data_IF_504997591008
#
_entry.id   IF_504997591008
#
_cell.length_a   1.000
_cell.length_b   1.000
_cell.length_c   1.000
_cell.angle_alpha   90.00
_cell.angle_beta   90.00
_cell.angle_gamma   90.00
#
_symmetry.space_group_name_H-M   'P 1'
#
loop_
_entity.id
_entity.type
_entity.pdbx_description
1 polymer ?
#
# COMPACT_ATOMS: atom_id res chain seq x y z
N UNK A 1 25.90 20.98 -20.09
CA UNK A 1 24.36 19.97 -20.20
C UNK A 1 23.75 20.19 -19.14
N UNK A 2 22.61 20.98 -19.30
CA UNK A 2 21.17 20.86 -18.51
C UNK A 2 21.19 19.69 -17.15
N UNK A 3 21.19 19.19 -16.49
CA UNK A 3 20.70 18.48 -15.37
C UNK A 3 19.46 18.37 -16.20
N UNK A 4 18.48 17.64 -16.28
CA UNK A 4 17.22 17.82 -16.47
C UNK A 4 16.89 17.52 -14.88
N UNK A 5 16.23 18.53 -14.45
CA UNK A 5 16.06 18.23 -12.91
C UNK A 5 13.95 17.90 -13.29
N UNK A 6 14.17 16.47 -12.40
CA UNK A 6 12.68 15.48 -12.89
C UNK A 6 11.90 15.90 -11.95
N UNK A 7 10.19 16.58 -12.10
CA UNK A 7 10.16 16.71 -10.95
C UNK A 7 9.47 15.86 -9.95
N UNK A 8 9.10 16.51 -8.86
CA UNK A 8 9.39 15.44 -7.49
C UNK A 8 8.24 14.47 -7.83
N UNK A 9 8.00 13.08 -8.06
CA UNK A 9 7.37 12.12 -7.83
C UNK A 9 6.56 11.71 -6.88
N UNK A 10 5.47 12.08 -6.46
CA UNK A 10 4.73 12.01 -5.32
C UNK A 10 4.17 10.19 -4.91
N UNK A 11 4.35 10.05 -4.05
CA UNK A 11 3.92 8.78 -3.06
C UNK A 11 2.57 9.05 -2.90
N UNK A 12 1.77 8.09 -3.36
CA UNK A 12 0.63 7.61 -3.17
C UNK A 12 -0.02 6.48 -3.08
N UNK A 13 -1.23 5.90 -2.89
CA UNK A 13 -2.47 5.05 -2.46
C UNK A 13 -3.73 5.57 -3.28
N UNK A 14 -4.01 5.22 -3.90
CA UNK A 14 -4.73 5.56 -4.56
C UNK A 14 -6.33 4.32 -4.18
N UNK A 15 -7.21 4.49 -3.77
CA UNK A 15 -8.43 3.60 -2.97
C UNK A 15 -9.41 3.73 -3.39
N UNK A 16 -9.71 2.73 -4.82
CA UNK A 16 -11.14 3.07 -5.25
C UNK A 16 -11.89 2.94 -4.94
N UNK A 17 -12.36 2.14 -3.61
CA UNK A 17 -13.83 1.94 -3.38
C UNK A 17 -13.91 3.24 -2.55
N UNK A 18 -13.01 4.57 -2.46
CA UNK A 18 -13.26 6.05 -1.51
C UNK A 18 -13.14 6.93 -2.63
N UNK A 19 -12.70 6.75 -3.60
CA UNK A 19 -12.40 7.60 -4.62
C UNK A 19 -11.28 8.51 -4.03
N UNK A 20 -10.30 8.18 -3.60
CA UNK A 20 -9.39 8.73 -2.99
C UNK A 20 -7.88 8.65 -2.98
N UNK A 21 -7.01 9.62 -2.68
CA UNK A 21 -5.62 9.72 -3.33
C UNK A 21 -5.52 9.81 -1.47
N UNK A 22 -4.59 8.56 -1.15
CA UNK A 22 -3.58 9.37 0.11
C UNK A 22 -2.37 9.50 -0.08
N UNK A 23 -1.93 10.58 0.09
CA UNK A 23 -0.38 11.14 -0.40
C UNK A 23 0.44 10.79 0.89
N UNK A 24 1.14 10.12 0.30
CA UNK A 24 2.61 9.55 1.50
C UNK A 24 3.45 10.59 1.65
N UNK A 25 3.74 11.59 2.36
CA UNK A 25 5.04 12.93 2.04
C UNK A 25 6.19 12.33 2.70
N UNK A 26 5.82 10.95 2.95
CA UNK A 26 7.59 10.47 3.80
C UNK A 26 7.77 9.00 2.36
N UNK A 27 9.27 8.47 1.99
CA UNK A 27 9.65 7.80 1.52
C UNK A 27 9.54 6.51 2.18
N UNK A 28 9.26 5.47 1.92
CA UNK A 28 9.04 3.97 2.03
C UNK A 28 10.57 4.17 2.78
N UNK A 29 10.74 3.46 3.85
CA UNK A 29 12.01 3.23 4.57
C UNK A 29 12.68 1.62 3.88
N UNK A 30 11.67 0.82 3.15
CA UNK A 30 12.04 -0.40 2.67
C UNK A 30 10.92 -0.62 1.86
N UNK A 31 10.87 -1.45 0.24
CA UNK A 31 10.05 -1.86 -0.64
C UNK A 31 10.99 -3.04 -0.83
N UNK A 32 9.78 -3.86 -0.74
CA UNK A 32 10.64 -5.61 -1.06
C UNK A 32 9.12 -5.88 -2.15
N UNK A 33 9.52 -6.61 -3.32
CA UNK A 33 9.32 -6.71 -4.78
C UNK A 33 9.65 -8.27 -4.71
N UNK A 34 8.36 -8.84 -4.62
CA UNK A 34 8.76 -10.54 -5.26
C UNK A 34 7.66 -11.14 -6.12
N UNK A 35 8.48 -11.72 -7.21
CA UNK A 35 7.64 -12.53 -8.12
C UNK A 35 8.24 -14.01 -7.79
N UNK A 36 7.16 -14.95 -7.81
CA UNK A 36 7.55 -16.55 -8.01
C UNK A 36 6.83 -17.25 -9.14
N UNK A 37 8.09 -18.03 -9.87
CA UNK A 37 7.21 -19.16 -10.33
C UNK A 37 7.06 -20.41 -9.49
N UNK A 38 5.98 -21.49 -10.16
CA UNK A 38 5.63 -22.77 -9.12
C UNK A 38 6.40 -23.27 -10.28
N UNK A 39 7.01 -24.67 -10.65
CA UNK A 39 7.50 -26.01 -10.85
C UNK A 39 6.98 -26.76 -10.55
N UNK A 40 6.44 -28.58 -10.85
CA UNK A 40 6.10 -29.33 -10.78
C UNK A 40 7.07 -30.81 -11.09
N UNK A 41 7.10 -31.30 -10.20
CA UNK A 41 8.66 -32.54 -10.64
C UNK A 41 7.75 -33.69 -11.45
N UNK A 42 8.02 -33.21 -12.21
CA UNK A 42 7.82 -34.97 -12.74
C UNK A 42 9.08 -36.13 -12.64
N UNK A 43 8.64 -37.45 -12.32
CA UNK A 43 9.56 -38.58 -12.49
C UNK A 43 8.99 -39.71 -13.66
N UNK A 44 9.89 -39.15 -14.46
CA UNK A 44 9.69 -40.11 -15.16
C UNK A 44 10.41 -41.58 -15.07
N UNK A 45 9.70 -42.73 -15.44
CA UNK A 45 10.46 -44.17 -15.38
C UNK A 45 11.63 -44.23 -15.38
N UNK A 46 12.96 -44.74 -15.52
CA UNK A 46 14.02 -44.56 -15.43
C UNK A 46 14.94 -44.01 -16.09
N UNK A 47 14.60 -42.51 -14.95
CA UNK A 47 15.41 -41.42 -14.90
C UNK A 47 16.22 -41.20 -13.23
N UNK A 48 17.23 -40.78 -13.21
CA UNK A 48 17.28 -40.79 -12.07
C UNK A 48 17.35 -39.49 -11.04
N UNK A 49 16.85 -38.61 -11.75
CA UNK A 49 16.95 -37.37 -11.49
C UNK A 49 15.25 -36.61 -12.07
N UNK A 50 14.44 -35.85 -11.64
CA UNK A 50 12.99 -35.34 -11.74
C UNK A 50 13.20 -34.27 -13.08
N UNK A 51 12.29 -34.54 -14.00
CA UNK A 51 12.52 -33.36 -14.78
C UNK A 51 11.27 -31.81 -13.74
N UNK A 52 11.44 -31.21 -13.97
CA UNK A 52 10.73 -29.85 -13.66
C UNK A 52 9.71 -29.30 -14.28
N UNK A 53 8.69 -29.14 -14.48
CA UNK A 53 7.72 -28.73 -15.44
C UNK A 53 7.15 -27.58 -15.09
N UNK A 54 6.62 -26.23 -15.28
CA UNK A 54 6.66 -25.08 -15.28
C UNK A 54 4.97 -25.46 -14.95
N UNK A 55 4.30 -24.67 -14.00
CA UNK A 55 3.03 -25.08 -13.67
C UNK A 55 2.21 -23.39 -13.82
N UNK A 56 2.99 -22.58 -12.56
CA UNK A 56 2.12 -21.65 -12.93
C UNK A 56 2.98 -20.36 -12.26
N UNK A 57 3.20 -19.01 -13.29
CA UNK A 57 3.23 -18.13 -11.89
C UNK A 57 2.65 -17.62 -11.05
N UNK A 58 3.60 -17.37 -9.67
CA UNK A 58 2.61 -16.73 -8.73
C UNK A 58 2.81 -15.56 -8.57
N UNK A 59 1.62 -15.21 -7.58
CA UNK A 59 1.04 -13.38 -7.39
C UNK A 59 2.56 -12.80 -7.37
N UNK A 60 2.60 -11.63 -7.75
CA UNK A 60 3.56 -10.57 -7.56
C UNK A 60 3.28 -10.02 -6.33
N UNK A 61 4.44 -10.13 -4.99
CA UNK A 61 3.81 -9.63 -3.90
C UNK A 61 5.12 -8.09 -3.55
N UNK A 62 4.37 -6.89 -3.38
CA UNK A 62 4.72 -5.66 -2.67
C UNK A 62 4.69 -5.71 -1.44
N UNK A 63 5.83 -5.70 -0.05
CA UNK A 63 5.39 -5.37 1.00
C UNK A 63 6.30 -3.93 0.91
N UNK A 64 5.76 -2.89 1.48
CA UNK A 64 6.13 -1.33 1.84
C UNK A 64 6.43 -0.96 3.44
N UNK A 65 7.39 -0.60 3.72
CA UNK A 65 7.48 -0.12 5.62
C UNK A 65 7.54 1.34 5.37
N UNK A 66 6.84 1.96 6.05
CA UNK A 66 6.80 3.11 6.51
C UNK A 66 6.90 3.66 7.93
N UNK A 67 7.61 4.95 8.33
CA UNK A 67 8.28 5.26 9.49
C UNK A 67 7.47 6.97 8.85
N UNK A 68 6.41 7.04 9.78
CA UNK A 68 5.94 8.27 10.44
C UNK A 68 6.62 8.77 11.91
N UNK A 69 6.29 9.95 11.89
CA UNK A 69 7.10 11.09 12.37
C UNK A 69 5.74 12.38 12.54
N UNK A 70 5.16 12.18 13.69
CA UNK A 70 3.81 13.40 13.97
C UNK A 70 4.95 14.47 13.84
N UNK A 71 6.46 14.88 14.58
CA UNK A 71 6.66 16.22 14.41
C UNK A 71 7.07 16.92 13.31
N UNK A 72 7.76 15.71 12.01
CA UNK A 72 7.71 15.96 10.92
C UNK A 72 6.52 16.23 9.92
N UNK A 73 5.50 15.44 10.31
CA UNK A 73 3.97 15.21 9.53
C UNK A 73 3.46 16.54 9.47
N UNK A 74 3.56 17.03 10.76
CA UNK A 74 2.90 18.00 11.27
C UNK A 74 3.33 19.61 10.81
N UNK A 75 4.68 19.26 10.48
CA UNK A 75 5.41 20.40 9.73
C UNK A 75 5.24 20.88 8.36
N UNK A 76 5.22 19.34 7.48
CA UNK A 76 4.64 19.39 6.64
C UNK A 76 3.13 20.15 6.09
N UNK A 77 3.61 21.38 5.00
CA UNK A 77 2.17 21.90 5.06
C UNK A 77 1.25 20.94 4.08
N UNK A 78 0.43 20.62 4.77
CA UNK A 78 -0.92 19.94 4.55
C UNK A 78 -1.95 20.70 3.66
N UNK A 79 -1.94 21.55 4.08
CA UNK A 79 -2.93 22.40 4.01
C UNK A 79 -3.02 22.56 2.44
N UNK A 80 -2.45 22.38 1.65
CA UNK A 80 -2.83 22.54 0.08
C UNK A 80 -2.94 20.96 -0.52
N UNK A 81 -2.96 20.30 0.23
CA UNK A 81 -3.66 18.64 -0.43
C UNK A 81 -4.91 18.57 -0.24
N UNK A 82 -5.49 18.53 -1.88
CA UNK A 82 -6.78 18.80 -1.60
C UNK A 82 -7.15 17.27 -1.39
N UNK A 83 -6.33 16.66 -0.68
CA UNK A 83 -6.37 14.66 -0.90
C UNK A 83 -7.65 14.21 0.62
N UNK A 84 -7.44 14.90 1.62
CA UNK A 84 -7.75 14.73 2.67
C UNK A 84 -9.37 15.61 2.77
N UNK A 85 -10.38 15.36 3.31
CA UNK A 85 -11.53 16.27 3.50
C UNK A 85 -11.00 17.31 4.84
N UNK A 86 -10.96 18.57 4.31
CA UNK A 86 -10.75 19.45 5.60
C UNK A 86 -11.51 18.67 7.07
N UNK A 87 -12.36 18.05 6.89
CA UNK A 87 -13.60 18.16 8.15
C UNK A 87 -12.96 16.90 8.82
N UNK A 88 -11.69 16.08 8.22
CA UNK A 88 -11.16 14.74 9.02
C UNK A 88 -9.78 15.64 9.34
N UNK A 89 -9.41 16.90 8.88
CA UNK A 89 -7.79 17.22 9.49
C UNK A 89 -7.92 17.72 10.82
N UNK A 90 -8.97 17.88 11.53
CA UNK A 90 -9.35 17.56 12.89
C UNK A 90 -8.31 16.84 14.00
N UNK A 91 -7.89 15.64 13.51
CA UNK A 91 -7.39 14.22 13.94
C UNK A 91 -5.78 14.63 13.29
N UNK A 92 -4.79 14.22 13.97
CA UNK A 92 -3.49 14.26 13.51
C UNK A 92 -3.33 13.83 12.29
N UNK A 93 -2.81 14.31 11.38
CA UNK A 93 -2.28 13.49 10.03
C UNK A 93 -1.85 12.17 9.95
N UNK A 94 -1.28 11.46 10.88
CA UNK A 94 -0.75 10.53 11.24
C UNK A 94 -2.25 10.00 11.23
N UNK A 95 -2.87 10.17 12.20
CA UNK A 95 -3.97 9.04 12.57
C UNK A 95 -4.63 8.74 11.43
N UNK A 96 -4.71 9.94 10.89
CA UNK A 96 -6.12 9.71 9.43
C UNK A 96 -5.54 9.31 8.57
N UNK A 97 -4.23 9.03 8.52
CA UNK A 97 -3.48 8.30 7.14
C UNK A 97 -3.54 6.87 7.81
N UNK A 98 -3.21 6.33 8.93
CA UNK A 98 -3.12 5.05 9.40
C UNK A 98 -4.77 4.70 9.46
N UNK A 99 -5.70 5.27 9.84
CA UNK A 99 -7.15 4.43 9.18
C UNK A 99 -7.25 4.33 8.03
N UNK A 100 -7.34 5.20 6.58
CA UNK A 100 -7.27 4.87 5.64
C UNK A 100 -6.41 4.01 5.45
N UNK A 101 -5.47 3.86 5.78
CA UNK A 101 -4.06 2.69 5.50
C UNK A 101 -5.08 1.05 5.92
N UNK A 102 -5.35 1.31 7.13
CA UNK A 102 -6.36 -0.44 7.36
C UNK A 102 -7.67 -0.11 6.69
N UNK A 103 -8.40 1.02 6.49
CA UNK A 103 -9.86 0.66 5.66
C UNK A 103 -9.40 0.39 4.12
N UNK A 104 -8.34 0.76 3.53
CA UNK A 104 -7.83 -0.18 2.36
C UNK A 104 -8.14 -1.84 2.38
N UNK A 105 -7.75 -2.39 3.41
CA UNK A 105 -7.79 -3.55 3.63
C UNK A 105 -9.16 -4.34 3.88
N UNK A 106 -10.06 -3.15 3.78
CA UNK A 106 -11.70 -3.82 4.36
C UNK A 106 -12.15 -3.80 2.93
N UNK A 107 -12.95 -4.49 2.79
CA UNK A 107 -14.27 -4.40 1.86
C UNK A 107 -15.56 -3.09 2.36
N UNK A 108 -16.39 -2.70 1.02
CA UNK A 108 -17.03 -1.87 1.34
C UNK A 108 -18.61 -2.20 1.04
N UNK A 109 -19.18 -2.24 1.89
CA UNK A 109 -20.74 -2.69 1.45
C UNK A 109 -21.78 -1.82 1.20
N UNK A 110 -21.48 -1.39 0.09
CA UNK A 110 -23.01 -0.34 -0.30
C UNK A 110 -24.31 -0.84 -0.53
N UNK A 111 -25.11 -0.73 0.22
CA UNK A 111 -26.81 -0.57 0.11
C UNK A 111 -27.19 -1.03 -0.91
N UNK A 112 -26.73 -0.53 -1.87
CA UNK A 112 -27.24 -1.21 -2.90
C UNK A 112 -27.00 -1.94 -4.31
N UNK A 113 -25.56 -2.61 -3.86
CA UNK A 113 -25.18 -3.47 -4.58
C UNK A 113 -25.70 -5.06 -3.39
N UNK A 114 -26.07 -5.45 -2.86
CA UNK A 114 -26.32 -6.54 -2.35
C UNK A 114 -27.29 -7.55 -2.86
N UNK A 115 -27.91 -7.10 -4.16
CA UNK A 115 -28.59 -8.15 -4.62
C UNK A 115 -27.32 -8.89 -5.71
N UNK A 116 -25.85 -8.99 -5.68
CA UNK A 116 -25.08 -9.61 -6.02
C UNK A 116 -24.37 -10.47 -4.47
N UNK A 117 -24.24 -11.56 -4.80
CA UNK A 117 -24.00 -12.22 -3.28
C UNK A 117 -22.42 -11.96 -3.45
N UNK A 118 -21.59 -11.58 -3.86
CA UNK A 118 -20.35 -11.31 -4.42
C UNK A 118 -19.87 -10.03 -4.07
N UNK A 119 -19.26 -9.67 -2.77
CA UNK A 119 -18.20 -8.76 -2.34
C UNK A 119 -17.11 -8.56 -3.41
N UNK A 120 -16.64 -7.58 -4.15
CA UNK A 120 -15.70 -7.18 -5.00
C UNK A 120 -14.49 -7.57 -3.98
N UNK A 121 -12.97 -7.77 -4.47
CA UNK A 121 -11.89 -7.61 -3.01
C UNK A 121 -11.62 -6.02 -3.51
N UNK A 122 -11.36 -5.04 -2.18
CA UNK A 122 -10.85 -3.90 -2.45
C UNK A 122 -9.70 -3.28 -3.64
N UNK A 123 -9.93 -3.16 -4.44
CA UNK A 123 -8.55 -2.65 -5.25
C UNK A 123 -8.07 -1.34 -4.86
N UNK A 124 -6.89 -1.14 -4.61
CA UNK A 124 -5.88 -0.26 -4.81
C UNK A 124 -4.61 0.13 -5.68
N UNK A 125 -4.36 1.04 -5.96
CA UNK A 125 -3.13 1.96 -6.83
C UNK A 125 -2.33 1.92 -6.29
N UNK A 126 -1.01 1.95 -6.49
CA UNK A 126 0.21 2.21 -5.33
C UNK A 126 0.99 2.65 -6.19
N UNK A 127 1.38 3.89 -6.01
CA UNK A 127 2.92 4.69 -6.79
C UNK A 127 3.91 5.04 -5.49
N UNK A 128 4.79 4.67 -5.32
CA UNK A 128 6.00 4.75 -5.07
C UNK A 128 7.43 5.24 -5.82
N UNK A 129 7.35 6.32 -6.38
CA UNK A 129 8.66 7.03 -6.80
C UNK A 129 8.33 6.69 -8.40
N UNK A 130 9.29 6.30 -9.28
CA UNK A 130 9.43 5.93 -10.48
C UNK A 130 9.21 4.84 -10.57
N UNK A 131 9.46 3.52 -9.64
CA UNK A 131 9.64 2.32 -9.69
C UNK A 131 8.83 1.33 -9.35
N UNK A 132 8.20 1.63 -8.71
CA UNK A 132 7.02 1.06 -8.62
C UNK A 132 5.39 1.83 -8.62
N UNK A 133 4.83 1.05 -9.50
CA UNK A 133 3.08 1.33 -9.76
C UNK A 133 2.72 -0.24 -9.99
N UNK A 134 1.69 0.19 -9.06
CA UNK A 134 1.21 -1.29 -8.99
C UNK A 134 -0.47 -1.59 -8.47
N UNK A 135 -1.21 -1.92 -9.44
CA UNK A 135 -2.88 -2.22 -9.13
C UNK A 135 -2.77 -3.54 -8.70
N UNK A 136 -3.41 -3.55 -7.36
CA UNK A 136 -3.82 -4.66 -6.79
C UNK A 136 -4.39 -4.83 -5.73
N UNK A 137 -5.10 -6.12 -4.52
CA UNK A 137 -5.34 -5.89 -3.63
C UNK A 137 -4.47 -5.82 -2.27
N UNK A 138 -4.62 -5.46 -0.95
CA UNK A 138 -3.93 -5.41 0.36
C UNK A 138 -4.22 -7.42 0.26
N UNK A 139 -2.93 -8.06 0.37
CA UNK A 139 -2.70 -9.00 0.60
C UNK A 139 -2.27 -9.46 2.10
N UNK A 140 -2.89 -9.57 3.41
CA UNK A 140 -2.68 -9.77 4.84
C UNK A 140 -3.06 -8.54 5.42
N UNK A 141 -2.07 -8.14 6.31
CA UNK A 141 -2.30 -7.19 7.21
C UNK A 141 -1.64 -6.34 7.30
N UNK A 142 -2.78 -4.59 7.48
CA UNK A 142 -1.89 -3.54 7.98
C UNK A 142 -1.74 -3.18 9.71
N UNK A 143 -0.49 -3.87 9.82
CA UNK A 143 0.06 -3.49 10.57
C UNK A 143 0.52 -2.23 11.27
N UNK A 144 0.76 -1.87 12.44
CA UNK A 144 0.66 -0.48 13.14
C UNK A 144 1.57 -0.72 14.12
N UNK A 145 3.17 -0.38 14.50
CA UNK A 145 3.44 -0.23 15.71
C UNK A 145 4.20 0.76 15.81
N UNK A 146 4.16 1.39 17.25
CA UNK A 146 4.12 2.66 18.12
C UNK A 146 4.93 2.28 18.42
N UNK A 147 5.86 3.38 18.30
CA UNK A 147 7.51 3.59 19.45
C UNK A 147 7.89 5.00 19.18
N UNK A 148 8.50 5.41 20.36
CA UNK A 148 9.18 6.16 20.66
C UNK A 148 8.75 7.50 21.86
N UNK A 149 9.26 8.00 22.25
CA UNK A 149 8.56 8.76 23.45
C UNK A 149 7.39 9.36 23.37
N UNK A 150 6.43 9.45 24.34
CA UNK A 150 4.75 10.00 24.40
C UNK A 150 4.91 11.74 23.80
N UNK A 151 4.03 12.28 22.75
CA UNK A 151 4.36 13.75 22.61
C UNK A 151 3.23 14.02 24.44
N UNK A 152 3.51 15.30 24.14
CA UNK A 152 2.52 16.34 25.42
C UNK A 152 0.92 15.88 25.60
N UNK A 153 0.69 15.32 24.29
CA UNK A 153 -1.08 14.70 24.49
C UNK A 153 -1.12 13.25 25.02
N UNK A 154 0.15 12.57 25.10
CA UNK A 154 0.01 11.44 25.31
C UNK A 154 -0.01 10.13 24.28
N UNK A 155 0.19 10.81 23.24
CA UNK A 155 0.33 10.08 21.37
C UNK A 155 1.32 9.85 21.09
N UNK A 156 1.97 8.78 20.81
CA UNK A 156 3.15 8.11 19.94
C UNK A 156 3.44 8.78 18.37
#
# INVERSE_FOLDING_TARGET
>A
MRKQQFDLIENYIYIYQLDKYVIIPVYPERISDSLGSKFAPVNPLSRTAPIYAYSYAGPRNVQVTLNLHRDFMSSVNIDNTDFLDKDELTDDYVDTLIKYLQAMALPSFKAKEISNKMVNPPMIAVRFGNQVFIKGIVNGDVAVTYSGPLDSYNRY
#
